data_IF_736402104516
#
_entry.id   IF_736402104516
#
_cell.length_a   1.000
_cell.length_b   1.000
_cell.length_c   1.000
_cell.angle_alpha   90.00
_cell.angle_beta   90.00
_cell.angle_gamma   90.00
#
_symmetry.space_group_name_H-M   'P 1'
#
loop_
_entity.id
_entity.type
_entity.pdbx_description
1 polymer ?
#
# COMPACT_ATOMS: atom_id res chain seq x y z
N UNK A 1 -1.21 -5.63 -7.65
CA UNK A 1 -0.65 -4.47 -8.02
C UNK A 1 -1.62 -3.64 -8.68
N UNK A 2 -2.18 -4.27 -9.80
CA UNK A 2 -3.27 -3.65 -10.72
C UNK A 2 -4.17 -3.22 -9.65
N UNK A 3 -4.99 -4.05 -9.24
CA UNK A 3 -6.17 -3.98 -8.57
C UNK A 3 -5.80 -2.56 -7.42
N UNK A 4 -5.03 -2.45 -7.15
CA UNK A 4 -4.38 -1.36 -5.73
C UNK A 4 -4.49 -0.34 -6.78
N UNK A 5 -3.71 0.08 -7.67
CA UNK A 5 -3.92 1.04 -8.56
C UNK A 5 -5.04 1.24 -9.46
N UNK A 6 -5.87 0.67 -9.78
CA UNK A 6 -7.24 0.48 -10.49
C UNK A 6 -8.15 1.46 -9.25
N UNK A 7 -8.27 0.97 -8.24
CA UNK A 7 -8.61 1.26 -6.89
C UNK A 7 -7.89 3.27 -6.25
N UNK A 8 -7.01 3.14 -6.13
CA UNK A 8 -5.72 4.86 -6.30
C UNK A 8 -6.50 5.62 -7.64
N UNK A 9 -6.42 5.15 -9.13
CA UNK A 9 -6.87 6.00 -9.78
C UNK A 9 -8.43 6.35 -9.88
N UNK A 10 -9.29 5.59 -9.44
CA UNK A 10 -10.43 5.88 -9.26
C UNK A 10 -10.55 6.91 -8.28
N UNK A 11 -10.27 6.41 -6.95
CA UNK A 11 -10.23 7.10 -5.66
C UNK A 11 -10.35 8.68 -5.64
N UNK A 12 -8.73 9.19 -6.30
CA UNK A 12 -7.81 10.03 -6.55
C UNK A 12 -8.53 11.02 -8.06
N UNK A 13 -9.03 10.27 -8.49
CA UNK A 13 -10.04 11.28 -9.59
C UNK A 13 -11.03 11.69 -8.66
N UNK A 14 -12.07 10.85 -8.64
CA UNK A 14 -13.48 11.40 -7.78
C UNK A 14 -13.10 12.34 -6.61
N UNK A 15 -12.16 12.39 -5.71
CA UNK A 15 -12.01 13.33 -4.88
C UNK A 15 -11.41 14.43 -5.44
N UNK A 16 -10.32 14.50 -6.67
CA UNK A 16 -9.32 15.83 -6.58
C UNK A 16 -9.19 16.05 -7.75
N UNK A 17 -9.94 15.50 -9.05
CA UNK A 17 -9.59 15.67 -9.88
C UNK A 17 -10.83 16.22 -10.87
N UNK A 18 -11.99 15.90 -10.48
CA UNK A 18 -13.10 16.17 -10.81
C UNK A 18 -13.29 15.50 -12.19
N UNK A 19 -14.35 15.79 -13.32
CA UNK A 19 -14.65 15.75 -14.10
C UNK A 19 -13.21 15.44 -15.45
N UNK A 20 -12.40 15.99 -15.13
CA UNK A 20 -11.27 16.23 -16.19
C UNK A 20 -10.26 14.74 -15.76
N UNK A 21 -10.14 14.15 -17.49
CA UNK A 21 -9.32 13.08 -17.71
C UNK A 21 -7.82 13.37 -17.29
N UNK A 22 -7.28 13.04 -16.12
CA UNK A 22 -5.84 13.09 -16.58
C UNK A 22 -4.90 12.02 -16.33
N UNK A 23 -4.35 11.79 -18.17
CA UNK A 23 -3.89 10.98 -18.94
C UNK A 23 -2.76 10.27 -18.50
N UNK A 24 -1.74 11.20 -17.73
CA UNK A 24 -0.41 10.70 -16.68
C UNK A 24 -1.28 10.13 -15.46
N UNK A 25 -2.30 10.47 -14.69
CA UNK A 25 -2.23 10.28 -13.28
C UNK A 25 -1.89 8.70 -13.19
N UNK A 26 -2.26 7.33 -13.73
CA UNK A 26 -1.45 6.10 -13.53
C UNK A 26 -0.24 5.95 -13.85
N UNK A 27 0.51 6.49 -14.20
CA UNK A 27 2.10 6.77 -14.32
C UNK A 27 2.48 7.28 -13.24
N UNK A 28 1.61 8.20 -12.48
CA UNK A 28 2.01 9.56 -11.44
C UNK A 28 2.08 8.54 -10.19
N UNK A 29 0.47 8.17 -10.05
CA UNK A 29 0.56 6.86 -9.24
C UNK A 29 1.38 5.96 -8.55
N UNK A 30 1.73 5.40 -10.30
CA UNK A 30 2.83 4.23 -9.90
C UNK A 30 4.29 4.45 -8.85
N UNK A 31 4.49 5.44 -9.50
CA UNK A 31 5.80 6.52 -9.09
C UNK A 31 6.15 6.89 -7.76
N UNK A 32 4.49 7.46 -7.28
CA UNK A 32 4.48 7.81 -5.44
C UNK A 32 4.26 6.23 -4.89
N UNK A 33 3.73 5.30 -5.29
CA UNK A 33 3.62 4.43 -4.77
C UNK A 33 5.07 3.61 -4.61
N UNK A 34 5.54 3.67 -5.84
CA UNK A 34 6.97 3.05 -6.40
C UNK A 34 7.97 4.40 -4.94
N UNK A 35 7.98 5.33 -4.39
CA UNK A 35 9.06 6.03 -4.19
C UNK A 35 8.34 5.93 -2.42
N UNK A 36 7.09 5.69 -1.80
CA UNK A 36 6.86 5.44 -0.79
C UNK A 36 7.55 3.84 -0.62
N UNK A 37 7.91 3.04 -1.34
CA UNK A 37 7.95 1.59 -0.79
C UNK A 37 9.54 1.72 -0.64
N UNK A 38 9.82 2.29 -2.04
CA UNK A 38 11.33 2.23 -2.13
C UNK A 38 12.15 3.20 -1.18
N UNK A 39 11.83 4.25 -0.37
CA UNK A 39 11.93 4.96 0.79
C UNK A 39 12.11 3.74 2.08
N UNK A 40 10.94 3.11 2.39
CA UNK A 40 10.79 2.47 3.32
C UNK A 40 11.78 1.04 2.97
N UNK A 41 12.08 0.47 2.16
CA UNK A 41 12.94 -0.52 1.60
C UNK A 41 14.56 0.20 2.22
N UNK A 42 14.83 1.43 1.80
CA UNK A 42 16.10 1.85 1.92
C UNK A 42 16.22 2.28 3.32
N UNK A 43 15.14 2.81 3.93
CA UNK A 43 15.43 2.74 5.55
C UNK A 43 15.74 1.35 6.13
N UNK A 44 15.68 -0.18 5.69
CA UNK A 44 16.46 -0.78 6.22
C UNK A 44 15.48 -1.91 7.55
N UNK A 45 14.28 -1.18 7.88
CA UNK A 45 13.78 -1.44 9.33
C UNK A 45 12.74 -2.68 9.20
N UNK A 46 12.54 -2.99 7.89
CA UNK A 46 10.81 -3.08 7.40
C UNK A 46 9.68 -2.60 7.82
N UNK A 47 8.62 -2.77 7.09
CA UNK A 47 7.30 -2.02 7.29
C UNK A 47 6.00 -2.46 7.06
N UNK A 48 5.08 -1.61 7.00
CA UNK A 48 3.78 -2.18 6.50
C UNK A 48 3.03 -0.97 5.57
N UNK A 49 2.50 -1.01 5.02
CA UNK A 49 1.52 -0.13 4.15
C UNK A 49 0.09 -0.67 4.24
N UNK A 50 -0.98 0.15 4.85
CA UNK A 50 -2.43 -0.27 4.73
C UNK A 50 -3.07 0.85 3.46
N UNK A 51 -3.83 0.02 2.70
CA UNK A 51 -4.83 0.77 1.58
C UNK A 51 -6.07 0.79 2.19
N UNK A 52 -6.77 1.78 2.48
CA UNK A 52 -8.22 1.06 3.02
C UNK A 52 -9.21 2.17 2.37
N UNK A 53 -10.41 0.86 1.58
CA UNK A 53 -11.40 1.15 0.82
C UNK A 53 -11.94 2.20 1.42
N UNK A 54 -12.49 3.37 0.37
CA UNK A 54 -13.27 4.38 0.75
C UNK A 54 -14.85 3.92 1.07
N UNK A 55 -15.04 2.84 1.12
CA UNK A 55 -16.29 2.22 1.87
C UNK A 55 -16.16 1.94 3.06
N UNK A 56 -15.38 1.71 3.92
CA UNK A 56 -14.84 1.64 5.41
C UNK A 56 -15.16 2.47 6.26
N UNK A 57 -15.75 2.36 7.26
CA UNK A 57 -16.84 3.15 8.08
C UNK A 57 -15.77 3.35 9.23
N UNK A 58 -15.88 4.32 10.22
CA UNK A 58 -14.94 5.31 11.01
C UNK A 58 -14.79 3.67 12.13
N UNK A 59 -15.87 2.77 12.37
CA UNK A 59 -16.46 2.13 13.64
C UNK A 59 -15.95 0.69 13.33
N UNK A 60 -15.54 0.26 12.12
CA UNK A 60 -14.52 -1.25 11.50
C UNK A 60 -13.28 -0.86 11.30
N UNK A 61 -13.00 0.58 10.98
CA UNK A 61 -11.36 1.38 11.50
C UNK A 61 -11.24 1.22 12.59
N UNK A 62 -11.69 1.64 13.60
CA UNK A 62 -11.34 1.63 15.33
C UNK A 62 -11.26 0.05 15.56
N UNK A 63 -12.22 -0.82 15.34
CA UNK A 63 -12.48 -1.64 15.83
C UNK A 63 -10.73 -3.13 15.14
N UNK A 64 -10.19 -2.54 14.10
CA UNK A 64 -9.51 -3.22 13.43
C UNK A 64 -7.67 -2.46 13.39
N UNK A 65 -8.25 -1.01 14.06
CA UNK A 65 -6.73 -0.37 13.52
C UNK A 65 -6.41 0.52 15.17
N UNK A 66 -6.07 0.60 15.64
CA UNK A 66 -5.64 1.57 17.40
C UNK A 66 -4.46 2.23 16.60
N UNK A 67 -5.01 3.57 16.95
CA UNK A 67 -3.48 4.41 16.82
C UNK A 67 -3.00 4.83 18.44
N UNK A 68 -1.48 4.61 18.75
CA UNK A 68 -1.28 5.84 20.13
C UNK A 68 -0.85 6.96 19.59
N UNK A 69 -1.01 7.19 18.70
CA UNK A 69 -0.13 8.75 18.27
C UNK A 69 -1.27 9.52 17.71
N UNK A 70 -1.00 10.88 17.96
CA UNK A 70 -1.28 12.01 17.57
C UNK A 70 -2.69 12.70 17.08
N UNK A 71 -3.23 13.56 16.91
CA UNK A 71 -4.33 14.03 16.08
C UNK A 71 -4.04 13.91 14.75
N UNK A 72 -5.07 13.36 13.53
CA UNK A 72 -5.02 12.50 12.61
C UNK A 72 -3.61 13.82 11.42
N UNK A 73 -2.74 13.09 11.28
CA UNK A 73 -1.63 13.64 10.32
C UNK A 73 -2.56 13.85 8.88
N UNK A 74 -3.12 14.87 9.13
CA UNK A 74 -3.82 15.29 7.35
C UNK A 74 -2.72 15.35 6.34
N UNK A 75 -1.98 14.60 6.03
CA UNK A 75 -1.09 14.53 4.45
C UNK A 75 -1.55 13.70 3.41
N UNK A 76 -1.96 15.17 2.41
CA UNK A 76 -2.79 14.29 1.53
C UNK A 76 -1.75 14.30 0.47
N UNK A 77 -1.30 12.97 -0.12
CA UNK A 77 -0.31 12.61 -1.48
C UNK A 77 -0.93 12.81 -2.85
N UNK A 78 -2.36 12.49 -2.11
CA UNK A 78 -3.28 12.17 -3.98
C UNK A 78 -3.63 13.87 -4.33
N UNK A 79 -3.86 15.15 -3.19
CA UNK A 79 -4.21 16.13 -3.90
C UNK A 79 -2.84 17.07 -4.12
N UNK A 80 -1.74 16.14 -3.34
CA UNK A 80 -0.35 17.08 -4.23
C UNK A 80 -0.24 16.72 -5.36
N UNK A 81 -0.55 15.39 -5.78
CA UNK A 81 -0.19 14.78 -7.21
C UNK A 81 -1.04 15.68 -7.87
N UNK A 82 -2.04 15.50 -7.76
CA UNK A 82 -3.02 16.75 -8.42
C UNK A 82 -2.64 17.62 -9.05
N UNK A 83 -2.39 18.22 -7.71
CA UNK A 83 -2.06 19.90 -7.90
C UNK A 83 -0.79 20.00 -8.57
N UNK A 84 0.23 18.56 -8.75
CA UNK A 84 1.67 18.68 -9.19
C UNK A 84 1.01 18.59 -11.11
N UNK A 85 0.30 18.04 -11.82
CA UNK A 85 -0.53 17.23 -12.39
C UNK A 85 -0.99 18.59 -13.23
N UNK A 86 -1.42 19.47 -12.61
CA UNK A 86 -2.29 21.00 -12.75
C UNK A 86 -1.41 21.81 -13.50
N UNK A 87 -0.19 21.89 -12.35
CA UNK A 87 0.63 22.57 -12.63
C UNK A 87 1.49 22.80 -14.19
N UNK A 88 0.95 23.48 -15.14
CA UNK A 88 1.74 23.80 -16.13
C UNK A 88 2.49 25.00 -16.50
N UNK A 89 2.28 25.82 -15.55
CA UNK A 89 3.41 27.47 -14.90
C UNK A 89 4.69 26.36 -14.36
N UNK A 90 6.06 27.30 -15.16
CA UNK A 90 7.06 27.09 -14.30
C UNK A 90 6.79 28.99 -13.17
N UNK A 91 7.09 28.92 -11.87
CA UNK A 91 8.01 27.89 -11.22
C UNK A 91 7.08 26.91 -10.47
N UNK A 92 5.30 27.09 -10.43
CA UNK A 92 4.93 26.30 -9.67
C UNK A 92 4.94 24.92 -9.62
N UNK A 93 5.16 24.41 -11.06
CA UNK A 93 5.90 22.87 -11.46
C UNK A 93 6.59 22.36 -10.78
N UNK A 94 7.75 22.87 -10.61
CA UNK A 94 9.04 22.50 -9.98
C UNK A 94 8.52 22.42 -8.06
N UNK A 95 8.23 23.46 -7.95
CA UNK A 95 8.19 23.58 -6.08
C UNK A 95 7.04 22.56 -6.07
N UNK A 96 6.19 22.32 -6.58
CA UNK A 96 4.88 21.09 -6.69
C UNK A 96 5.43 19.81 -6.52
N UNK A 97 6.31 19.96 -7.74
CA UNK A 97 7.04 18.29 -7.81
C UNK A 97 7.77 18.39 -6.41
N UNK A 98 8.98 18.82 -6.35
CA UNK A 98 9.30 18.99 -5.34
C UNK A 98 8.45 18.69 -3.78
N UNK A 99 7.97 19.71 -3.53
CA UNK A 99 6.90 19.13 -2.23
C UNK A 99 6.42 18.02 -2.12
N UNK A 100 5.70 17.23 -3.59
CA UNK A 100 5.46 15.93 -3.70
C UNK A 100 6.63 14.75 -2.99
N UNK A 101 7.49 15.53 -3.86
CA UNK A 101 8.64 13.82 -3.70
C UNK A 101 8.39 14.32 -1.82
N UNK A 102 9.40 15.06 -1.20
CA UNK A 102 9.07 15.20 0.10
C UNK A 102 8.56 14.60 0.68
N UNK A 103 7.25 14.94 0.82
CA UNK A 103 5.80 14.21 1.41
C UNK A 103 5.91 12.71 1.41
N UNK A 104 5.96 12.47 0.01
CA UNK A 104 6.00 10.86 -0.24
C UNK A 104 7.21 10.21 0.38
N UNK A 105 8.81 11.09 0.30
CA UNK A 105 9.31 10.61 1.10
C UNK A 105 9.33 10.37 2.60
N UNK A 106 9.01 11.26 3.24
CA UNK A 106 8.60 11.63 4.15
C UNK A 106 7.53 10.60 5.49
N UNK A 107 6.53 10.13 4.72
CA UNK A 107 5.42 9.29 4.85
C UNK A 107 6.33 7.35 4.31
N UNK A 108 7.35 7.57 3.51
CA UNK A 108 7.59 6.43 3.56
C UNK A 108 8.63 5.79 4.39
N UNK A 109 9.37 6.71 5.00
CA UNK A 109 10.21 6.51 5.93
C UNK A 109 9.34 6.38 7.42
N UNK A 110 7.72 6.65 7.77
CA UNK A 110 6.98 6.76 8.32
C UNK A 110 6.56 4.76 9.08
N UNK A 111 6.93 4.37 7.40
CA UNK A 111 6.41 3.02 7.60
C UNK A 111 7.85 2.23 8.72
N UNK A 112 8.87 2.95 8.78
CA UNK A 112 10.04 2.42 9.60
C UNK A 112 10.20 1.72 10.79
N UNK A 113 8.76 2.95 11.87
CA UNK A 113 8.51 2.41 12.83
C UNK A 113 7.88 1.37 13.33
N UNK A 114 7.69 1.03 14.87
CA UNK A 114 6.73 -0.45 15.10
C UNK A 114 5.17 0.10 14.35
N UNK A 115 4.41 -0.59 14.05
CA UNK A 115 3.12 -0.64 13.66
C UNK A 115 3.00 -0.66 12.18
N UNK A 116 2.01 0.09 11.69
CA UNK A 116 1.57 0.40 10.18
C UNK A 116 1.56 2.01 9.77
N UNK A 117 1.65 2.23 8.55
CA UNK A 117 1.60 3.29 7.69
C UNK A 117 -0.18 3.02 7.14
N UNK A 118 -1.09 3.84 7.64
CA UNK A 118 -2.31 4.01 7.03
C UNK A 118 -2.96 4.81 5.85
N UNK A 119 -3.01 4.80 5.02
CA UNK A 119 -3.98 5.45 3.53
C UNK A 119 -4.92 4.88 3.08
N UNK A 120 -5.42 5.92 2.45
CA UNK A 120 -6.79 5.78 1.68
C UNK A 120 -6.62 5.30 0.16
N UNK A 121 -7.67 5.08 -0.34
CA UNK A 121 -6.91 4.85 -1.68
C UNK A 121 -6.65 6.04 -2.11
N UNK A 122 -7.38 7.23 -1.64
CA UNK A 122 -6.85 8.45 -2.20
C UNK A 122 -5.86 9.29 -1.97
N UNK A 123 -4.48 8.46 -1.23
CA UNK A 123 -3.32 8.22 -0.68
C UNK A 123 -3.25 9.57 0.50
N UNK A 124 -4.26 9.45 1.05
CA UNK A 124 -4.62 10.77 1.88
C UNK A 124 -3.95 9.52 3.50
N UNK A 125 -2.91 10.29 4.17
CA UNK A 125 -2.22 9.55 5.30
C UNK A 125 -3.48 10.11 6.84
N UNK A 126 -3.88 8.72 7.07
CA UNK A 126 -5.05 8.23 8.15
C UNK A 126 -4.52 8.12 9.47
N UNK A 127 -3.54 7.49 9.45
CA UNK A 127 -2.32 6.76 11.06
C UNK A 127 -1.28 6.65 10.37
N UNK A 128 -0.41 6.65 11.24
CA UNK A 128 0.87 6.21 11.25
C UNK A 128 1.38 5.36 12.81
N UNK A 129 2.13 4.51 12.60
CA UNK A 129 2.43 3.87 14.09
C UNK A 129 1.15 3.09 14.04
N UNK A 130 0.32 2.66 13.03
CA UNK A 130 -1.02 1.73 13.89
C UNK A 130 -1.00 0.75 14.14
N UNK A 131 -1.23 0.06 15.37
CA UNK A 131 -1.21 -1.22 15.40
C UNK A 131 -2.52 -1.71 15.07
N UNK A 132 -2.57 -2.86 14.11
CA UNK A 132 -3.58 -4.22 13.52
C UNK A 132 -4.15 -4.77 14.64
N UNK A 133 -4.74 -4.44 15.66
CA UNK A 133 -6.11 -5.30 16.58
C UNK A 133 -6.81 -6.28 15.96
N UNK A 134 -6.94 -6.61 14.81
CA UNK A 134 -7.83 -7.16 14.06
C UNK A 134 -7.69 -8.73 15.13
N UNK A 135 -8.97 -9.21 15.38
CA UNK A 135 -9.24 -10.88 16.23
C UNK A 135 -8.66 -12.06 15.34
N UNK A 136 -7.67 -13.03 16.40
CA UNK A 136 -7.38 -14.12 15.94
C UNK A 136 -8.12 -14.86 15.41
N UNK A 137 -9.85 -14.55 15.55
CA UNK A 137 -11.05 -15.70 15.56
C UNK A 137 -11.81 -15.17 14.16
N UNK A 138 -10.70 -14.38 12.97
CA UNK A 138 -11.13 -14.14 12.15
C UNK A 138 -10.78 -15.29 11.01
N UNK A 139 -11.37 -16.33 10.05
CA UNK A 139 -10.84 -17.57 9.60
C UNK A 139 -10.24 -16.46 7.94
N UNK A 140 -8.99 -16.90 8.29
CA UNK A 140 -8.21 -16.65 6.89
C UNK A 140 -8.33 -18.05 6.02
N UNK A 141 -8.75 -17.22 4.94
CA UNK A 141 -8.77 -18.04 3.62
C UNK A 141 -7.75 -17.74 2.68
N UNK A 142 -6.60 -17.74 2.96
CA UNK A 142 -5.76 -17.69 1.31
C UNK A 142 -5.62 -17.41 0.00
N UNK A 143 -5.50 -16.82 -0.77
CA UNK A 143 -5.08 -17.67 -2.08
C UNK A 143 -4.24 -17.03 -2.87
N UNK A 144 -3.35 -17.60 -3.00
CA UNK A 144 -1.93 -17.12 -3.98
C UNK A 144 -2.23 -17.04 -5.67
N UNK A 145 -1.98 -15.60 -5.52
CA UNK A 145 -1.79 -15.18 -7.03
C UNK A 145 -1.11 -14.86 -7.42
N UNK A 146 -0.83 -15.22 -9.03
CA UNK A 146 0.47 -14.87 -9.47
C UNK A 146 0.10 -12.94 -10.41
N UNK A 147 0.79 -12.43 -10.10
CA UNK A 147 1.27 -10.90 -9.68
C UNK A 147 1.36 -10.46 -11.35
N UNK A 148 1.78 -11.53 -12.43
CA UNK A 148 1.62 -11.31 -13.97
C UNK A 148 0.51 -11.86 -14.49
N UNK A 149 -0.28 -12.82 -13.93
CA UNK A 149 -1.12 -13.09 -14.46
C UNK A 149 -2.13 -11.99 -14.99
N UNK A 150 -1.62 -11.60 -16.42
CA UNK A 150 -2.70 -10.88 -17.32
C UNK A 150 -3.80 -11.36 -17.31
N UNK A 151 -4.44 -12.47 -17.00
CA UNK A 151 -5.45 -13.21 -17.17
C UNK A 151 -6.42 -13.85 -15.74
N UNK A 152 -6.63 -12.37 -15.13
CA UNK A 152 -7.61 -13.08 -13.54
C UNK A 152 -6.44 -14.14 -12.56
N UNK A 153 -7.28 -14.58 -11.90
CA UNK A 153 -6.86 -15.55 -11.12
C UNK A 153 -6.68 -16.96 -11.78
N UNK A 154 -5.88 -16.83 -12.09
CA UNK A 154 -5.00 -18.11 -12.44
C UNK A 154 -4.44 -18.55 -10.94
N UNK A 155 -5.47 -19.60 -10.45
CA UNK A 155 -4.55 -20.59 -9.12
C UNK A 155 -3.42 -21.29 -9.60
N UNK A 156 -2.18 -20.21 -8.98
CA UNK A 156 -0.75 -20.95 -9.48
C UNK A 156 -1.29 -22.47 -8.76
N UNK A 157 -1.08 -23.33 -9.79
CA UNK A 157 -0.94 -24.79 -9.14
C UNK A 157 0.29 -24.88 -8.29
N UNK A 158 0.47 -25.89 -7.43
CA UNK A 158 1.48 -26.04 -6.49
C UNK A 158 2.80 -26.04 -6.25
N UNK A 159 3.32 -24.92 -7.39
CA UNK A 159 4.27 -23.77 -6.40
C UNK A 159 4.02 -23.53 -4.97
N UNK A 160 4.30 -24.11 -4.10
CA UNK A 160 4.04 -23.81 -2.74
C UNK A 160 4.04 -22.47 -2.29
N UNK A 161 3.13 -21.99 -2.26
CA UNK A 161 2.79 -20.26 -1.52
C UNK A 161 3.39 -20.68 0.08
N UNK A 162 4.19 -20.29 0.32
CA UNK A 162 5.13 -19.53 1.67
C UNK A 162 3.36 -19.84 2.11
N UNK A 163 3.56 -20.62 3.59
CA UNK A 163 2.11 -21.29 3.92
C UNK A 163 1.89 -19.75 4.87
N UNK A 164 0.99 -18.84 5.25
CA UNK A 164 1.13 -17.60 5.87
C UNK A 164 2.16 -17.96 7.19
N UNK A 165 1.72 -19.53 8.07
CA UNK A 165 2.52 -19.67 8.74
C UNK A 165 4.11 -19.67 8.92
N UNK A 166 4.89 -19.72 7.85
CA UNK A 166 6.24 -19.51 7.40
C UNK A 166 6.42 -18.07 7.70
N UNK A 167 5.54 -17.09 7.45
CA UNK A 167 6.31 -15.46 7.72
C UNK A 167 5.97 -14.93 9.03
N UNK A 168 6.55 -14.29 9.21
CA UNK A 168 7.19 -13.33 10.45
C UNK A 168 5.63 -12.66 10.96
N UNK A 169 5.64 -11.80 12.21
CA UNK A 169 3.87 -11.56 12.54
C UNK A 169 2.95 -10.44 11.86
N UNK A 170 4.18 -9.45 11.11
CA UNK A 170 3.58 -8.83 10.15
C UNK A 170 2.63 -9.03 8.96
N UNK A 171 2.63 -10.13 8.13
CA UNK A 171 2.13 -10.73 7.21
C UNK A 171 0.92 -11.24 8.03
N UNK A 172 1.20 -11.83 8.97
CA UNK A 172 -0.47 -12.26 9.92
C UNK A 172 -0.91 -11.52 10.16
N UNK A 173 -0.78 -10.14 10.51
CA UNK A 173 -1.63 -9.26 10.75
C UNK A 173 -1.96 -8.49 9.33
N UNK A 174 -1.27 -8.33 8.86
CA UNK A 174 -1.14 -7.69 7.46
C UNK A 174 -2.68 -8.42 6.87
N UNK A 175 -2.81 -9.87 6.39
CA UNK A 175 -3.63 -10.50 5.49
C UNK A 175 -4.73 -11.13 6.77
N UNK A 176 -4.80 -11.18 8.09
CA UNK A 176 -5.99 -10.78 9.21
C UNK A 176 -6.75 -9.62 8.77
N UNK A 177 -5.87 -8.27 8.46
CA UNK A 177 -6.67 -7.11 8.52
C UNK A 177 -7.41 -7.07 7.36
N UNK A 178 -6.33 -7.86 5.77
CA UNK A 178 -7.39 -8.03 4.54
C UNK A 178 -8.42 -8.87 4.97
N UNK A 179 -8.44 -9.94 5.45
CA UNK A 179 -9.56 -10.68 5.90
C UNK A 179 -10.32 -9.98 6.80
N UNK A 180 -10.47 -9.40 7.38
CA UNK A 180 -11.72 -8.68 8.63
C UNK A 180 -12.29 -7.76 8.04
N UNK A 181 -11.18 -7.06 6.55
CA UNK A 181 -11.82 -5.69 5.97
C UNK A 181 -11.31 -5.63 4.43
N UNK A 182 -12.82 -6.22 3.37
CA UNK A 182 -12.71 -6.88 2.15
C UNK A 182 -12.25 -5.46 1.36
N UNK A 183 -11.67 -5.61 0.05
CA UNK A 183 -11.20 -4.24 -0.30
C UNK A 183 -9.97 -3.61 0.40
N UNK A 184 -9.57 -4.61 1.42
CA UNK A 184 -7.98 -3.34 2.00
C UNK A 184 -6.80 -4.12 1.37
N UNK A 185 -5.92 -3.38 1.06
CA UNK A 185 -4.61 -3.70 0.27
C UNK A 185 -3.78 -3.64 1.59
N UNK A 186 -2.56 -4.51 1.70
CA UNK A 186 -1.45 -4.28 2.87
C UNK A 186 -0.25 -4.33 1.84
N UNK A 187 0.47 -3.91 1.99
CA UNK A 187 1.98 -4.05 1.54
C UNK A 187 3.13 -4.49 2.52
N UNK A 188 3.55 -5.61 3.24
CA UNK A 188 4.51 -5.90 3.91
C UNK A 188 5.77 -5.74 3.52
N UNK A 189 7.03 -4.92 3.95
CA UNK A 189 8.02 -4.72 3.53
C UNK A 189 8.71 -5.66 4.61
N UNK A 190 9.48 -6.91 4.37
CA UNK A 190 10.18 -7.97 5.53
C UNK A 190 11.48 -6.93 5.70
N UNK A 191 11.96 -7.84 6.85
CA UNK A 191 13.74 -7.14 7.09
C UNK A 191 14.89 -7.95 6.23
N UNK A 192 13.98 -8.95 5.64
CA UNK A 192 14.42 -10.22 4.71
C UNK A 192 14.62 -9.78 3.36
N UNK A 193 13.96 -8.81 3.00
CA UNK A 193 14.38 -7.85 1.98
C UNK A 193 12.76 -8.35 1.15
N UNK A 194 11.89 -9.17 1.27
CA UNK A 194 10.86 -9.59 0.50
C UNK A 194 9.87 -8.34 0.74
N UNK A 195 9.32 -8.36 -0.08
CA UNK A 195 7.53 -7.12 -0.20
C UNK A 195 6.79 -8.20 -0.31
N UNK A 196 5.55 -7.97 0.06
CA UNK A 196 4.61 -9.23 -0.16
C UNK A 196 3.52 -8.14 -0.35
N UNK A 197 2.56 -7.80 -1.12
CA UNK A 197 0.66 -7.51 -0.96
C UNK A 197 -0.27 -8.74 -0.99
N UNK A 198 -0.83 -8.45 0.21
CA UNK A 198 -1.87 -8.81 0.83
C UNK A 198 -3.40 -8.02 0.23
N UNK A 199 -4.26 -8.53 -0.32
CA UNK A 199 -5.43 -7.84 -1.25
C UNK A 199 -6.72 -8.66 -0.17
N UNK A 200 -7.92 -8.35 0.32
CA UNK A 200 -9.04 -8.41 1.37
C UNK A 200 -10.02 -8.42 -0.30
N UNK A 201 -10.57 -9.49 -0.30
CA UNK A 201 -11.47 -10.10 -1.38
C UNK A 201 -12.67 -10.51 -0.85
N UNK A 202 -13.59 -11.10 -1.34
CA UNK A 202 -14.95 -11.50 -0.62
C UNK A 202 -14.60 -12.79 -0.36
N UNK A 203 -14.81 -13.10 1.01
CA UNK A 203 -14.13 -14.20 1.24
C UNK A 203 -12.82 -15.45 1.48
N UNK A 204 -12.06 -14.24 1.06
CA UNK A 204 -10.51 -14.65 0.83
C UNK A 204 -9.97 -13.52 1.01
N UNK A 205 -8.50 -13.49 1.28
CA UNK A 205 -7.63 -13.29 0.87
C UNK A 205 -6.37 -13.64 0.02
N UNK A 206 -6.03 -12.40 -1.52
CA UNK A 206 -5.11 -12.29 -2.20
C UNK A 206 -3.78 -12.76 -1.94
N UNK A 207 -2.91 -13.21 -1.69
CA UNK A 207 -1.34 -13.22 -1.50
C UNK A 207 -1.01 -13.39 -3.11
N UNK A 208 -0.29 -12.00 -3.33
CA UNK A 208 0.18 -11.72 -4.50
C UNK A 208 1.96 -11.85 -4.43
N UNK A 209 2.29 -12.68 -3.82
CA UNK A 209 3.68 -12.92 -3.89
C UNK A 209 4.76 -11.93 -3.08
N UNK A 210 5.71 -12.20 -3.59
CA UNK A 210 7.02 -11.46 -3.17
C UNK A 210 7.08 -10.34 -4.84
N UNK A 211 6.80 -8.72 -4.32
CA UNK A 211 7.14 -8.15 -5.58
C UNK A 211 8.28 -7.78 -5.87
N UNK A 212 9.25 -8.56 -6.01
CA UNK A 212 11.02 -8.16 -6.07
C UNK A 212 11.23 -8.40 -7.59
N UNK A 213 10.42 -8.63 -8.43
CA UNK A 213 10.16 -8.73 -9.89
C UNK A 213 9.19 -7.47 -10.65
N UNK A 214 8.45 -6.93 -9.61
CA UNK A 214 8.25 -5.59 -10.72
C UNK A 214 9.32 -4.57 -11.32
N UNK A 215 9.36 -4.60 -12.47
CA UNK A 215 10.88 -4.11 -13.24
C UNK A 215 10.76 -2.44 -12.57
N UNK A 216 9.62 -1.99 -12.36
CA UNK A 216 9.90 -0.11 -11.36
C UNK A 216 11.04 -0.56 -9.84
N UNK A 217 10.82 -1.74 -9.41
CA UNK A 217 11.11 -2.04 -7.67
C UNK A 217 12.52 -2.96 -8.85
N UNK A 218 13.42 -3.34 -9.29
CA UNK A 218 14.32 -4.11 -9.79
C UNK A 218 15.49 -3.24 -9.23
N UNK A 219 15.41 -1.90 -8.81
CA UNK A 219 16.83 -0.96 -8.05
C UNK A 219 17.27 -1.88 -6.89
N UNK A 220 15.73 -2.64 -6.19
CA UNK A 220 15.93 -2.89 -4.47
C UNK A 220 17.27 -3.79 -4.83
N UNK A 221 18.18 -3.75 -4.03
CA UNK A 221 19.56 -4.19 -3.72
C UNK A 221 18.88 -6.15 -2.91
N UNK A 222 19.16 -7.11 -3.44
CA UNK A 222 18.87 -8.48 -3.08
C UNK A 222 19.65 -8.53 -1.86
N UNK A 223 19.00 -8.53 -0.37
CA UNK A 223 19.98 -9.01 0.37
C UNK A 223 20.82 -10.64 0.37
N UNK A 224 22.06 -10.85 0.09
CA UNK A 224 22.69 -12.22 0.02
C UNK A 224 22.14 -12.93 1.17
N UNK A 225 21.47 -14.01 0.81
CA UNK A 225 21.01 -15.57 2.25
C UNK A 225 22.16 -14.89 3.01
N UNK A 226 21.61 -15.56 4.24
CA UNK A 226 22.60 -15.91 5.43
C UNK A 226 23.26 -17.11 5.06
#
# INVERSE_FOLDING_TARGET
MNLLLEACVHTVTTRHAGEKALPKLPQALIAVIDALISEAVEFGHGGTFVFLPPTIDSKEQERNLASRLFPPVTTDIGKLLIEMLHSEEMPYHEFSQKLLLQTTKAVGRLAGVDGCVVLDYGLCLKMFGARITTSDAVKLKIQTIDPWSHRGFEEMGPLAAPRLNTLGTRHHFAARLCAAIPGTTAIVISQDADIRVFQGADGYVADCGALAFIPAFSHVPKRPPP
#
